data_IF_147990119017
#
_entry.id   IF_147990119017
#
_cell.length_a   1.000
_cell.length_b   1.000
_cell.length_c   1.000
_cell.angle_alpha   90.00
_cell.angle_beta   90.00
_cell.angle_gamma   90.00
#
_symmetry.space_group_name_H-M   'P 1'
#
loop_
_entity.id
_entity.type
_entity.pdbx_description
1 polymer ?
#
# COMPACT_ATOMS: atom_id res chain seq x y z
N UNK A 1 21.47 1.31 -21.49
CA UNK A 1 22.13 0.59 -20.73
C UNK A 1 22.13 0.46 -19.53
N UNK A 2 22.69 -0.09 -18.71
CA UNK A 2 22.41 -0.16 -17.35
C UNK A 2 21.64 0.46 -16.57
N UNK A 3 22.43 1.59 -16.40
CA UNK A 3 21.27 2.63 -15.57
C UNK A 3 19.76 2.72 -16.51
N UNK A 4 19.83 2.35 -17.74
CA UNK A 4 18.32 2.38 -18.07
C UNK A 4 17.50 1.60 -17.56
N UNK A 5 18.12 0.58 -17.69
CA UNK A 5 17.85 -0.99 -16.94
C UNK A 5 17.01 -0.79 -15.58
N UNK A 6 18.02 -0.14 -14.57
CA UNK A 6 17.68 -0.03 -13.06
C UNK A 6 16.41 0.70 -12.72
N UNK A 7 16.45 1.79 -13.87
CA UNK A 7 15.25 2.41 -13.40
C UNK A 7 14.31 1.98 -14.19
N UNK A 8 14.06 1.49 -15.09
CA UNK A 8 12.85 0.32 -15.72
C UNK A 8 12.42 0.02 -14.47
N UNK A 9 12.99 -1.36 -13.86
CA UNK A 9 12.47 -1.93 -13.30
C UNK A 9 12.10 -1.16 -11.86
N UNK A 10 13.09 0.00 -11.77
CA UNK A 10 11.76 0.68 -10.59
C UNK A 10 10.93 1.68 -10.66
N UNK A 11 10.78 1.88 -11.99
CA UNK A 11 10.01 2.53 -12.53
C UNK A 11 8.24 1.34 -12.36
N UNK A 12 9.00 0.22 -13.14
CA UNK A 12 8.21 -0.66 -12.67
C UNK A 12 7.05 -0.70 -11.50
N UNK A 13 8.11 -1.10 -10.39
CA UNK A 13 7.60 -1.27 -9.06
C UNK A 13 7.01 0.32 -8.53
N UNK A 14 7.17 0.67 -9.23
CA UNK A 14 6.91 2.74 -8.31
C UNK A 14 5.66 2.23 -8.89
N UNK A 15 4.97 2.17 -10.19
CA UNK A 15 3.61 2.26 -11.04
C UNK A 15 2.90 0.88 -10.29
N UNK A 16 3.63 0.08 -9.82
CA UNK A 16 2.59 -0.84 -8.97
C UNK A 16 2.68 -0.95 -7.62
N UNK A 17 3.30 0.45 -7.21
CA UNK A 17 2.93 0.38 -6.01
C UNK A 17 1.66 2.03 -5.72
N UNK A 18 1.94 2.52 -6.87
CA UNK A 18 0.75 3.58 -6.76
C UNK A 18 -0.27 2.71 -6.64
N UNK A 19 -1.14 1.95 -7.78
CA UNK A 19 -2.08 1.05 -7.88
C UNK A 19 -2.02 0.64 -6.60
N UNK A 20 -1.49 -0.10 -6.27
CA UNK A 20 -1.50 -0.63 -4.79
C UNK A 20 -2.51 0.36 -3.83
N UNK A 21 -1.41 1.56 -3.74
CA UNK A 21 -2.39 2.28 -2.35
C UNK A 21 -3.16 2.72 -2.73
N UNK A 22 -3.72 2.98 -3.90
CA UNK A 22 -4.99 3.40 -3.97
C UNK A 22 -5.96 2.32 -3.78
N UNK A 23 -6.04 1.34 -3.91
CA UNK A 23 -6.67 0.10 -3.66
C UNK A 23 -6.64 -0.13 -2.42
N UNK A 24 -5.40 0.11 -1.65
CA UNK A 24 -5.72 -0.20 0.00
C UNK A 24 -6.89 1.00 0.53
N UNK A 25 -6.40 2.52 -0.26
CA UNK A 25 -7.15 3.38 0.43
C UNK A 25 -8.76 2.75 0.38
N UNK A 26 -9.64 2.28 -1.07
CA UNK A 26 -10.69 2.19 -1.13
C UNK A 26 -10.77 1.27 -0.14
N UNK A 27 -10.25 0.11 0.26
CA UNK A 27 -10.55 -1.11 0.69
C UNK A 27 -10.80 -0.61 2.24
N UNK A 28 -9.84 0.40 2.57
CA UNK A 28 -9.84 1.01 4.00
C UNK A 28 -11.16 1.68 4.66
N UNK A 29 -11.35 2.65 3.20
CA UNK A 29 -12.42 3.37 3.15
C UNK A 29 -13.83 2.69 3.30
N UNK A 30 -14.05 2.01 1.78
CA UNK A 30 -15.03 1.61 1.25
C UNK A 30 -15.50 -0.01 1.76
N UNK A 31 -14.28 -0.85 2.50
CA UNK A 31 -14.95 -1.86 3.27
C UNK A 31 -15.03 -1.76 4.25
N UNK A 32 -15.52 -2.86 5.47
CA UNK A 32 -15.41 -3.40 6.98
C UNK A 32 -14.55 -4.45 7.36
N UNK A 33 -13.34 -4.51 6.01
CA UNK A 33 -12.04 -5.53 6.28
C UNK A 33 -11.37 -5.23 7.58
N UNK A 34 -10.66 -6.20 8.13
CA UNK A 34 -10.18 -5.80 9.32
C UNK A 34 -8.04 -5.16 8.56
N UNK A 35 -7.61 -4.91 9.18
CA UNK A 35 -6.52 -4.54 8.73
C UNK A 35 -5.33 -6.07 8.43
N UNK A 36 -5.71 -6.98 9.29
CA UNK A 36 -5.24 -8.04 8.99
C UNK A 36 -5.81 -8.64 7.54
N UNK A 37 -7.07 -8.92 7.72
CA UNK A 37 -7.74 -9.21 6.05
C UNK A 37 -6.91 -8.54 4.87
N UNK A 38 -6.83 -7.06 4.98
CA UNK A 38 -6.38 -6.29 3.73
C UNK A 38 -4.88 -6.89 3.47
N UNK A 39 -3.97 -7.14 4.87
CA UNK A 39 -2.53 -7.53 4.37
C UNK A 39 -2.73 -8.44 3.50
N UNK A 40 -3.80 -9.58 4.23
CA UNK A 40 -3.53 -10.91 3.43
C UNK A 40 -4.52 -10.46 2.12
N UNK A 41 -4.91 -9.73 1.83
CA UNK A 41 -5.86 -10.06 0.57
C UNK A 41 -4.26 -9.57 -0.45
N UNK A 42 -3.80 -8.52 0.11
CA UNK A 42 -2.88 -8.00 -0.97
C UNK A 42 -1.50 -8.22 -0.99
N UNK A 43 -1.36 -9.56 -0.10
CA UNK A 43 -0.32 -10.32 -0.07
C UNK A 43 0.86 -9.65 0.96
N UNK A 44 0.26 -9.30 1.86
CA UNK A 44 1.30 -8.80 2.65
C UNK A 44 1.98 -9.95 3.86
N UNK A 45 3.66 -9.70 3.56
CA UNK A 45 3.69 -10.68 4.82
C UNK A 45 3.01 -10.89 6.08
N UNK A 46 3.22 -9.96 6.41
CA UNK A 46 1.77 -9.44 7.91
C UNK A 46 1.28 -8.23 7.86
N UNK A 47 0.81 -8.00 8.96
CA UNK A 47 0.17 -6.87 9.01
C UNK A 47 1.10 -5.53 9.23
N UNK A 48 1.98 -5.78 10.11
CA UNK A 48 3.00 -4.90 10.11
C UNK A 48 3.51 -4.40 9.13
N UNK A 49 3.87 -5.45 8.07
CA UNK A 49 4.59 -5.13 6.93
C UNK A 49 3.37 -3.83 6.02
N UNK A 50 2.37 -4.19 5.92
CA UNK A 50 1.37 -3.48 5.54
C UNK A 50 1.07 -1.85 6.05
N UNK A 51 1.20 -2.19 7.57
CA UNK A 51 1.36 -0.35 8.05
C UNK A 51 2.48 -0.08 8.01
N UNK A 52 3.55 -0.54 7.78
CA UNK A 52 5.15 0.12 7.11
C UNK A 52 4.52 0.51 5.79
N UNK A 53 4.34 -0.28 5.09
CA UNK A 53 4.13 0.23 3.92
C UNK A 53 3.11 1.11 3.39
N UNK A 54 2.49 1.35 4.06
CA UNK A 54 0.94 2.53 3.78
C UNK A 54 1.51 3.45 4.37
N UNK A 55 2.27 3.38 5.54
CA UNK A 55 2.55 4.89 5.94
C UNK A 55 3.82 5.48 5.36
N UNK A 56 4.71 4.50 4.75
CA UNK A 56 5.30 5.36 4.01
C UNK A 56 5.39 5.61 2.67
N UNK A 57 4.48 5.39 2.02
CA UNK A 57 3.67 5.93 1.01
C UNK A 57 2.62 6.95 0.98
N UNK A 58 1.83 6.69 2.47
CA UNK A 58 1.23 7.96 2.47
C UNK A 58 1.40 8.93 3.78
N UNK A 59 2.66 8.94 4.24
CA UNK A 59 2.60 9.29 5.49
C UNK A 59 1.69 9.43 6.90
N UNK A 60 0.62 7.96 6.60
CA UNK A 60 -0.30 7.52 7.71
C UNK A 60 -0.38 6.26 7.93
N UNK A 61 -0.29 5.85 9.02
CA UNK A 61 -0.92 4.47 9.02
C UNK A 61 -1.77 4.25 8.55
N UNK A 62 -2.22 2.62 7.94
CA UNK A 62 -4.07 2.45 7.74
C UNK A 62 -4.87 2.46 8.87
N UNK A 63 -4.29 2.64 10.01
CA UNK A 63 -5.69 2.91 10.94
C UNK A 63 -5.80 3.89 11.14
N UNK A 64 -4.96 4.74 11.31
CA UNK A 64 -5.14 6.31 10.67
C UNK A 64 -6.05 6.85 9.72
N UNK A 65 -5.30 6.30 8.71
CA UNK A 65 -6.51 6.62 7.51
C UNK A 65 -7.61 6.11 8.15
N UNK A 66 -8.07 5.13 7.98
CA UNK A 66 -9.33 4.60 8.47
C UNK A 66 -9.87 5.47 9.63
N UNK A 67 -9.34 5.49 10.64
CA UNK A 67 -9.85 6.58 11.55
C UNK A 67 -10.35 8.27 10.89
N UNK A 68 -9.76 8.09 9.71
CA UNK A 68 -10.01 9.54 9.46
C UNK A 68 -11.01 9.56 8.21
N UNK A 69 -12.10 10.05 8.64
CA UNK A 69 -12.77 9.95 8.00
C UNK A 69 -13.11 11.55 7.50
N UNK A 70 -13.40 11.40 5.95
CA UNK A 70 -13.34 12.68 5.38
C UNK A 70 -14.58 13.26 5.37
#
# INVERSE_FOLDING_TARGET
>A
SAITKQVAENSAKEIIDENLILELKMALQSTGMSLKEIADKYRFPDQSFFGRYFKKHTGMSPKEYRAKKN
#
